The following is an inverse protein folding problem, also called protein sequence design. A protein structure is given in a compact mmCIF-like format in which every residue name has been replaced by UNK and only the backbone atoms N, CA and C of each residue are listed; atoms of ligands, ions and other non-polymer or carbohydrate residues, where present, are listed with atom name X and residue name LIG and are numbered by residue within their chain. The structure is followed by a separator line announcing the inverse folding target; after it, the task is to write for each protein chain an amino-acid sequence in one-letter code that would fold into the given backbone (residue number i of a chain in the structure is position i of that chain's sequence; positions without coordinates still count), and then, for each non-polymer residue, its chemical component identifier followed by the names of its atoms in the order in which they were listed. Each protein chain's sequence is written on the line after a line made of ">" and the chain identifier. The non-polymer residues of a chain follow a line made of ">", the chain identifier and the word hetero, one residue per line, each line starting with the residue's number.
data_IF_189028279824
#
_entry.id   IF_189028279824
#
_cell.length_a   1.000
_cell.length_b   1.000
_cell.length_c   1.000
_cell.angle_alpha   90.00
_cell.angle_beta   90.00
_cell.angle_gamma   90.00
#
_symmetry.space_group_name_H-M   'P 1'
#
loop_
_entity.id
_entity.type
_entity.pdbx_description
1 polymer ?
#
# COMPACT_ATOMS: atom_id res chain seq x y z
N UNK A 1 15.10 -7.27 15.60
CA UNK A 1 14.14 -8.40 14.96
C UNK A 1 13.21 -8.09 14.01
N UNK A 2 13.59 -8.75 13.16
CA UNK A 2 12.77 -8.40 11.71
C UNK A 2 11.53 -8.54 11.96
N UNK A 3 10.77 -7.74 11.53
CA UNK A 3 9.15 -6.94 11.66
C UNK A 3 8.60 -7.52 9.92
N UNK A 4 7.48 -8.35 9.51
CA UNK A 4 7.07 -8.22 8.18
C UNK A 4 6.10 -7.03 8.15
N UNK A 5 6.26 -6.45 6.90
CA UNK A 5 5.22 -4.98 6.65
C UNK A 5 4.55 -5.50 5.44
N UNK A 6 3.71 -5.08 5.47
CA UNK A 6 2.71 -4.87 3.76
C UNK A 6 2.44 -3.54 3.78
N UNK A 7 2.76 -3.12 2.43
CA UNK A 7 2.69 -1.59 1.93
C UNK A 7 1.45 -1.34 0.42
N UNK A 8 0.70 -0.76 0.97
CA UNK A 8 -0.29 -0.09 -0.22
C UNK A 8 0.21 0.65 -1.02
N UNK A 9 0.11 0.51 -2.49
CA UNK A 9 1.25 1.36 -3.09
C UNK A 9 -0.16 2.14 -4.23
N UNK A 10 -0.49 2.91 -4.70
CA UNK A 10 -1.00 3.81 -5.36
C UNK A 10 -0.45 4.77 -6.45
N UNK A 11 -0.77 5.16 -7.21
CA UNK A 11 -0.30 6.10 -8.55
C UNK A 11 -1.93 6.19 -9.29
N UNK A 12 -1.83 7.81 -9.27
CA UNK A 12 -3.37 8.24 -9.98
C UNK A 12 -3.15 9.49 -11.22
N UNK A 13 -2.41 9.63 -11.43
CA UNK A 13 -1.77 10.83 -12.38
C UNK A 13 0.04 10.90 -13.08
N UNK A 14 -0.45 11.89 -13.83
CA UNK A 14 1.15 11.38 -15.13
C UNK A 14 1.21 10.74 -14.98
N UNK A 15 2.59 10.19 -15.32
CA UNK A 15 3.35 8.91 -15.47
C UNK A 15 3.59 7.91 -14.36
N UNK A 16 2.29 7.08 -14.20
CA UNK A 16 2.01 6.29 -13.25
C UNK A 16 2.60 5.43 -13.42
N UNK A 17 2.82 4.57 -14.00
CA UNK A 17 4.36 3.11 -14.21
C UNK A 17 5.29 4.05 -14.30
N UNK A 18 5.64 5.05 -14.10
CA UNK A 18 7.06 5.73 -13.76
C UNK A 18 7.03 5.73 -12.48
N UNK A 19 5.73 5.92 -11.92
CA UNK A 19 6.11 6.41 -10.53
C UNK A 19 5.67 4.91 -9.64
N UNK A 20 5.33 3.98 -10.50
CA UNK A 20 5.40 2.56 -10.06
C UNK A 20 6.86 2.16 -9.75
N UNK A 21 7.17 2.19 -10.92
CA UNK A 21 8.09 1.70 -11.40
C UNK A 21 9.68 2.33 -10.19
N UNK A 22 9.23 3.08 -9.79
CA UNK A 22 9.88 4.51 -8.69
C UNK A 22 9.82 3.91 -7.06
N UNK A 23 8.40 3.61 -7.22
CA UNK A 23 8.88 2.95 -5.81
C UNK A 23 8.92 1.85 -5.37
N UNK A 24 8.99 0.96 -6.69
CA UNK A 24 9.31 -0.21 -6.23
C UNK A 24 11.06 -0.66 -5.96
N UNK A 25 11.51 0.67 -6.80
CA UNK A 25 13.04 0.52 -6.67
C UNK A 25 13.30 1.47 -5.63
N UNK A 26 12.76 2.49 -5.26
CA UNK A 26 12.85 2.97 -3.77
C UNK A 26 12.66 2.43 -3.01
N UNK A 27 11.58 1.80 -2.18
CA UNK A 27 11.11 1.03 -1.46
C UNK A 27 12.01 -0.37 -1.37
N UNK A 28 12.25 -1.45 -2.54
CA UNK A 28 13.28 -2.07 -2.34
C UNK A 28 14.95 -2.17 -1.88
N UNK A 29 15.01 -1.15 -1.96
CA UNK A 29 16.40 -0.09 -1.88
C UNK A 29 16.52 0.11 -0.27
N UNK A 30 15.64 0.06 0.78
CA UNK A 30 15.62 0.77 1.83
C UNK A 30 16.54 0.27 2.59
N UNK A 31 17.35 1.11 3.77
CA UNK A 31 17.94 0.36 4.46
C UNK A 31 17.21 -0.14 5.67
N UNK A 32 17.98 -1.88 5.72
CA UNK A 32 17.69 -1.95 7.23
C UNK A 32 16.33 -2.88 6.67
N UNK A 33 16.49 -3.63 5.17
CA UNK A 33 15.29 -3.92 4.98
C UNK A 33 15.65 -5.22 4.46
N UNK A 34 14.54 -6.57 4.17
CA UNK A 34 14.92 -7.65 3.06
C UNK A 34 13.81 -8.27 2.85
N UNK A 35 14.12 -9.53 2.15
CA UNK A 35 12.59 -10.18 1.55
C UNK A 35 11.78 -9.21 0.83
N UNK A 36 12.25 -8.18 0.01
CA UNK A 36 10.84 -7.63 -0.76
C UNK A 36 10.21 -8.42 -1.55
N UNK A 37 8.83 -8.15 -1.60
CA UNK A 37 7.83 -9.16 -2.80
C UNK A 37 6.91 -7.94 -3.13
N UNK A 38 6.78 -8.35 -4.50
CA UNK A 38 5.57 -7.22 -4.92
C UNK A 38 4.76 -8.43 -5.15
N UNK A 39 2.99 -7.73 -5.71
CA UNK A 39 1.86 -8.55 -5.95
C UNK A 39 2.06 -7.89 -7.68
N UNK A 40 0.64 -7.93 -8.15
CA UNK A 40 0.49 -7.65 -9.52
C UNK A 40 -0.02 -6.48 -9.31
N UNK A 41 -0.01 -5.34 -10.62
CA UNK A 41 -0.42 -4.22 -10.47
C UNK A 41 -2.10 -4.30 -10.92
N UNK A 42 -3.02 -3.53 -10.41
CA UNK A 42 -4.40 -3.58 -10.77
C UNK A 42 -4.26 -2.16 -10.88
N UNK A 43 -5.12 -2.23 -12.07
CA UNK A 43 -5.93 -0.43 -12.69
C UNK A 43 -7.17 -1.31 -12.04
N UNK A 44 -7.52 0.73 -11.64
CA UNK A 44 -8.78 0.62 -11.14
C UNK A 44 -9.44 2.05 -11.74
N UNK A 45 -10.90 2.37 -11.55
CA UNK A 45 -11.35 3.71 -12.04
C UNK A 45 -10.97 4.76 -10.75
N UNK A 46 -11.17 5.74 -10.97
CA UNK A 46 -11.06 7.05 -9.70
C UNK A 46 -11.76 6.75 -9.10
N UNK A 47 -11.53 7.55 -7.29
CA UNK A 47 -13.17 7.44 -7.06
C UNK A 47 -13.77 9.07 -6.94
N UNK A 48 -15.01 8.82 -7.14
CA UNK A 48 -16.05 9.93 -7.44
C UNK A 48 -15.11 10.90 -8.05
N UNK A 49 -14.05 11.25 -9.15
CA UNK A 49 -13.80 12.04 -9.84
C UNK A 49 -13.79 11.77 -11.40
N UNK A 50 -14.38 11.52 -11.86
CA UNK A 50 -14.19 10.87 -13.18
C UNK A 50 -13.08 11.59 -14.12
N UNK A 51 -12.54 12.66 -14.51
CA UNK A 51 -11.77 13.00 -14.88
C UNK A 51 -10.22 12.82 -14.61
N UNK A 52 -10.33 12.50 -13.55
CA UNK A 52 -8.01 11.52 -13.57
C UNK A 52 -8.53 10.53 -14.07
N UNK A 53 -6.99 9.65 -14.77
CA UNK A 53 -6.68 8.96 -15.29
C UNK A 53 -7.13 7.59 -13.85
N UNK A 54 -6.94 6.29 -14.31
CA UNK A 54 -7.49 5.25 -13.17
C UNK A 54 -6.10 5.18 -12.58
N UNK A 55 -6.34 4.65 -11.34
CA UNK A 55 -5.30 4.37 -10.44
C UNK A 55 -4.62 2.97 -10.58
N UNK A 56 -3.23 3.00 -10.69
CA UNK A 56 -2.50 1.74 -10.33
C UNK A 56 -2.25 1.46 -9.26
N UNK A 57 -2.82 0.06 -9.04
CA UNK A 57 -2.95 -0.46 -7.36
C UNK A 57 -1.87 -2.14 -7.30
N UNK A 58 -1.16 -1.61 -6.34
CA UNK A 58 -0.54 -3.11 -5.68
C UNK A 58 -0.43 -2.93 -4.13
N UNK A 59 0.58 -4.23 -3.60
CA UNK A 59 0.57 -4.42 -2.16
C UNK A 59 2.43 -4.61 -2.59
N UNK A 60 2.66 -4.31 -1.81
CA UNK A 60 4.85 -4.99 -1.63
C UNK A 60 4.40 -5.73 -0.33
N UNK A 61 5.34 -6.34 0.08
CA UNK A 61 5.78 -6.90 1.13
C UNK A 61 7.25 -6.67 1.43
N UNK A 62 7.97 -6.86 2.89
CA UNK A 62 9.22 -6.30 2.87
C UNK A 62 9.17 -6.91 4.98
N UNK A 63 10.54 -7.16 4.63
CA UNK A 63 10.85 -7.10 5.87
C UNK A 63 11.57 -6.24 6.50
N UNK A 64 11.55 -6.00 8.07
CA UNK A 64 12.14 -4.54 8.28
C UNK A 64 13.14 -4.55 10.14
N UNK A 65 13.83 -3.86 9.83
CA UNK A 65 14.53 -3.53 11.83
C UNK A 65 13.55 -2.44 12.13
N UNK A 66 12.84 -1.55 11.37
CA UNK A 66 12.17 0.10 11.64
C UNK A 66 11.26 -0.33 12.81
N UNK A 67 11.11 0.58 13.37
CA UNK A 67 9.47 0.57 14.30
C UNK A 67 8.55 1.20 12.88
N UNK A 68 7.52 0.86 14.20
CA UNK A 68 6.28 1.50 12.23
C UNK A 68 6.67 3.15 11.82
N UNK A 69 6.52 4.03 13.08
CA UNK A 69 6.50 4.88 12.66
C UNK A 69 8.04 5.70 12.27
N UNK A 70 8.93 4.80 12.42
CA UNK A 70 10.34 5.06 11.79
C UNK A 70 9.92 4.66 10.40
N UNK A 71 9.45 3.95 9.84
CA UNK A 71 9.34 2.85 8.94
C UNK A 71 8.46 4.11 7.21
N UNK A 72 7.22 4.39 7.98
CA UNK A 72 6.75 5.68 7.47
C UNK A 72 7.06 6.79 7.40
N UNK A 73 7.96 7.30 8.21
CA UNK A 73 8.83 8.58 7.89
C UNK A 73 9.54 8.17 6.39
N UNK A 74 9.95 7.06 6.37
CA UNK A 74 10.71 6.59 4.86
C UNK A 74 10.01 6.55 3.77
N UNK A 75 8.79 6.05 3.95
CA UNK A 75 8.07 5.96 2.93
C UNK A 75 7.80 7.42 2.38
N UNK A 76 7.74 8.45 3.55
CA UNK A 76 6.70 9.41 3.10
C UNK A 76 8.07 10.06 2.82
N UNK A 77 9.50 9.90 2.82
CA UNK A 77 10.35 10.59 1.84
C UNK A 77 9.99 10.25 0.80
N UNK A 78 10.13 8.63 0.31
CA UNK A 78 9.81 8.38 -1.09
C UNK A 78 8.49 9.18 -1.78
N UNK A 79 7.42 9.07 -0.93
CA UNK A 79 6.39 10.39 -2.07
C UNK A 79 7.00 11.74 -1.67
N UNK A 80 8.06 12.15 -1.48
CA UNK A 80 8.49 13.72 -1.15
C UNK A 80 9.29 13.52 -2.66
N UNK A 81 9.97 12.48 -2.72
CA UNK A 81 11.00 12.33 -3.91
C UNK A 81 10.17 12.63 -5.39
N UNK A 82 9.04 11.66 -5.14
CA UNK A 82 8.02 11.48 -6.76
C UNK A 82 7.59 12.71 -6.78
N UNK A 83 6.88 13.20 -5.66
CA UNK A 83 6.41 14.71 -6.31
C UNK A 83 7.57 15.54 -6.32
N UNK A 84 8.83 15.64 -5.55
CA UNK A 84 9.84 16.22 -6.75
C UNK A 84 10.42 16.42 -8.12
N UNK A 85 10.28 14.82 -8.42
CA UNK A 85 10.39 14.65 -9.68
C UNK A 85 9.20 14.85 -10.99
N UNK A 86 8.51 15.47 -10.50
CA UNK A 86 7.23 16.57 -11.44
C UNK A 86 7.64 17.83 -12.05
N UNK A 87 7.22 17.31 -13.42
CA UNK A 87 7.84 18.59 -13.75
C UNK A 87 6.71 19.85 -13.72
N UNK A 88 5.38 19.34 -13.69
CA UNK A 88 4.09 19.96 -13.28
C UNK A 88 3.69 19.73 -12.02
N UNK A 89 3.59 21.02 -11.10
CA UNK A 89 2.99 20.74 -9.98
C UNK A 89 1.77 21.29 -9.39
N UNK A 90 0.97 20.81 -9.91
CA UNK A 90 -0.63 20.34 -10.08
C UNK A 90 -1.13 19.49 -10.17
N UNK A 91 -2.35 19.48 -9.34
CA UNK A 91 -3.22 18.34 -9.09
C UNK A 91 -2.89 17.48 -8.33
N UNK A 92 -3.77 16.47 -7.91
CA UNK A 92 -3.42 15.46 -6.80
C UNK A 92 -2.28 14.86 -6.94
N UNK A 93 -1.63 14.44 -5.56
CA UNK A 93 -0.39 13.38 -5.91
C UNK A 93 -0.46 12.60 -6.35
N UNK A 94 0.95 12.15 -6.89
CA UNK A 94 0.80 11.04 -7.78
C UNK A 94 1.12 9.79 -6.91
N UNK A 95 1.72 9.90 -6.34
CA UNK A 95 1.88 8.41 -5.51
C UNK A 95 1.69 8.43 -4.07
N UNK A 96 1.04 6.77 -3.39
CA UNK A 96 0.55 7.11 -2.39
C UNK A 96 0.99 5.69 -1.90
N UNK A 97 1.79 5.89 -0.94
CA UNK A 97 2.50 4.91 -0.04
C UNK A 97 2.35 4.56 1.57
N UNK A 98 0.98 3.58 1.77
CA UNK A 98 0.64 3.27 2.78
C UNK A 98 0.71 2.23 3.46
N UNK A 99 0.96 2.07 5.09
CA UNK A 99 1.42 1.20 5.84
C UNK A 99 0.20 0.41 6.07
N UNK A 100 -0.40 -1.03 5.29
CA UNK A 100 -1.07 -1.66 5.88
C UNK A 100 -0.83 -2.49 6.92
N UNK A 101 -0.36 -3.56 7.09
CA UNK A 101 -0.07 -3.98 8.29
C UNK A 101 1.65 -4.00 8.85
N UNK A 102 1.68 -4.51 9.86
CA UNK A 102 2.97 -4.32 10.73
C UNK A 102 3.37 -5.42 11.99
N UNK A 103 3.66 -6.79 11.37
CA UNK A 103 3.71 -7.78 11.75
C UNK A 103 1.57 -8.60 12.22
N UNK A 104 1.74 -8.07 13.40
CA UNK A 104 0.51 -8.64 14.09
C UNK A 104 -0.07 -7.14 14.92
N UNK A 105 0.68 -6.37 14.95
CA UNK A 105 0.18 -5.06 15.96
C UNK A 105 -0.94 -4.13 15.57
N UNK A 106 -1.80 -4.17 16.64
CA UNK A 106 -3.07 -3.82 16.21
C UNK A 106 -2.66 -2.13 17.20
N UNK A 107 -3.08 -1.35 16.47
CA UNK A 107 -2.79 0.49 17.29
C UNK A 107 -3.44 1.70 16.54
N UNK A 108 -3.76 2.24 17.43
CA UNK A 108 -4.16 3.67 16.56
C UNK A 108 -3.40 4.86 17.79
N UNK A 109 -3.25 5.59 17.22
CA UNK A 109 -2.66 6.95 17.40
C UNK A 109 -2.63 7.78 16.49
N UNK A 110 -2.51 9.14 16.71
CA UNK A 110 -2.64 10.15 16.22
C UNK A 110 -1.07 10.17 14.55
N UNK A 111 0.20 9.15 14.50
CA UNK A 111 0.77 8.96 13.84
C UNK A 111 -0.11 7.93 12.62
N UNK A 112 -0.15 6.68 13.35
CA UNK A 112 -0.76 6.27 13.05
C UNK A 112 -1.56 4.91 13.18
N UNK A 113 -2.18 4.40 12.61
CA UNK A 113 -3.25 3.34 12.61
C UNK A 113 -2.41 2.11 12.39
N UNK A 114 -2.61 0.86 12.58
CA UNK A 114 -2.31 -0.23 12.17
C UNK A 114 -3.21 -1.46 12.51
N UNK A 115 -4.04 -2.34 12.07
CA UNK A 115 -3.96 -2.32 10.37
C UNK A 115 -4.96 -0.91 9.95
N UNK A 116 -4.54 -1.12 8.33
CA UNK A 116 -5.35 0.45 7.81
C UNK A 116 -6.69 0.47 8.08
N UNK A 117 -7.24 1.51 8.08
CA UNK A 117 -8.37 0.93 8.88
C UNK A 117 -9.54 0.86 7.54
N UNK A 118 -8.86 1.26 6.27
CA UNK A 118 -9.81 0.72 4.72
C UNK A 118 -9.38 -0.63 4.18
N UNK A 119 -8.52 -0.69 4.95
CA UNK A 119 -7.56 -2.47 4.35
C UNK A 119 -9.00 -3.56 3.71
N UNK A 120 -10.12 -3.30 4.96
CA UNK A 120 -10.82 -4.62 4.58
C UNK A 120 -11.97 -4.31 3.71
N UNK A 121 -12.04 -2.89 3.28
CA UNK A 121 -12.77 -2.13 2.52
C UNK A 121 -12.71 -1.94 0.90
N UNK A 122 -11.41 -2.17 0.59
CA UNK A 122 -11.32 -1.62 -0.81
C UNK A 122 -10.44 -2.99 -1.57
N UNK A 123 -11.16 -3.72 -2.74
CA UNK A 123 -10.82 -4.88 -3.82
C UNK A 123 -8.91 -4.33 -3.79
N UNK A 124 -8.77 -3.21 -4.38
CA UNK A 124 -7.54 -3.06 -5.28
C UNK A 124 -6.71 -3.13 -3.93
N UNK A 125 -6.96 -3.11 -2.38
CA UNK A 125 -5.83 -3.65 -1.40
C UNK A 125 -5.98 -4.96 -1.35
N UNK A 126 -7.48 -5.36 -1.01
CA UNK A 126 -7.43 -7.20 -0.47
C UNK A 126 -6.71 -7.85 -1.53
N UNK A 127 -7.27 -7.91 -2.81
CA UNK A 127 -6.61 -8.88 -4.08
C UNK A 127 -4.91 -8.95 -4.25
N UNK A 128 -4.49 -7.71 -3.92
CA UNK A 128 -3.00 -8.24 -4.49
C UNK A 128 -2.73 -8.64 -2.78
N UNK A 129 -3.18 -8.14 -1.51
CA UNK A 129 -2.71 -8.60 -0.30
C UNK A 129 -2.36 -10.44 -0.57
N UNK A 130 -4.06 -11.08 -0.96
CA UNK A 130 -3.91 -12.20 -0.74
C UNK A 130 -3.78 -13.11 -1.40
N UNK A 131 -2.48 -11.94 -2.61
CA UNK A 131 -1.41 -12.40 -3.47
C UNK A 131 -0.41 -12.76 -2.77
N UNK A 132 -0.06 -12.01 -2.21
CA UNK A 132 1.66 -12.52 -1.24
C UNK A 132 0.94 -12.94 0.47
N UNK A 133 -0.19 -12.92 0.92
CA UNK A 133 -0.16 -13.91 1.94
C UNK A 133 -2.07 -14.31 1.94
N UNK A 134 -1.94 -15.59 0.96
CA UNK A 134 -3.07 -16.52 0.96
C UNK A 134 -3.64 -16.75 1.95
N UNK A 135 -2.84 -17.29 3.15
CA UNK A 135 -3.40 -17.70 4.67
C UNK A 135 -3.47 -16.34 5.62
N UNK A 136 -3.27 -15.56 5.05
CA UNK A 136 -2.87 -14.38 6.18
C UNK A 136 -4.20 -14.13 7.21
N UNK A 137 -4.38 -13.69 8.46
CA UNK A 137 -5.40 -13.56 9.15
C UNK A 137 -5.37 -12.12 9.73
N UNK A 138 -6.37 -11.32 9.21
CA UNK A 138 -6.40 -9.66 9.77
C UNK A 138 -6.18 -10.02 11.43
N UNK A 139 -5.16 -9.30 11.91
CA UNK A 139 -4.69 -9.14 13.53
C UNK A 139 -6.19 -8.42 14.34
N UNK A 140 -6.99 -7.62 13.53
CA UNK A 140 -8.14 -7.41 14.76
C UNK A 140 -9.76 -8.11 14.26
N UNK A 141 -9.85 -8.34 12.60
CA UNK A 141 -10.94 -8.82 12.80
C UNK A 141 -10.95 -10.46 13.03
N UNK A 142 -9.97 -10.90 13.04
CA UNK A 142 -9.94 -12.47 13.05
C UNK A 142 -9.91 -13.15 12.11
N UNK A 143 -10.48 -12.53 10.75
CA UNK A 143 -10.65 -13.63 9.79
C UNK A 143 -9.57 -13.37 8.64
N UNK A 144 -9.23 -14.94 7.79
CA UNK A 144 -8.51 -14.61 6.93
C UNK A 144 -8.75 -13.69 5.66
N UNK A 145 -8.09 -12.93 5.45
CA UNK A 145 -8.21 -12.01 4.33
C UNK A 145 -8.96 -12.61 3.11
N UNK A 146 -8.76 -13.88 2.63
CA UNK A 146 -9.36 -14.97 1.80
C UNK A 146 -11.02 -14.75 1.97
N UNK A 147 -11.22 -14.60 2.80
CA UNK A 147 -12.86 -14.67 3.19
C UNK A 147 -13.46 -13.51 3.49
N UNK A 148 -12.53 -12.13 3.92
CA UNK A 148 -13.19 -10.49 3.85
C UNK A 148 -13.08 -10.05 2.23
N UNK A 149 -12.22 -10.34 1.17
CA UNK A 149 -12.46 -10.22 0.17
C UNK A 149 -13.59 -11.09 -0.87
N UNK A 150 -13.80 -12.67 -0.17
CA UNK A 150 -15.42 -12.59 -0.91
C UNK A 150 -16.13 -12.56 -0.39
N UNK A 151 -16.30 -11.76 0.47
CA UNK A 151 -17.84 -10.97 1.05
C UNK A 151 -17.98 -9.96 0.50
N UNK A 152 -16.53 -8.85 0.58
CA UNK A 152 -16.65 -7.93 -0.04
C UNK A 152 -17.61 -7.75 -1.65
N UNK A 153 -16.80 -8.67 -2.49
CA UNK A 153 -17.03 -8.75 -3.64
C UNK A 153 -18.78 -9.11 -4.09
N UNK A 154 -19.13 -9.96 -3.03
CA UNK A 154 -20.42 -10.40 -2.93
C UNK A 154 -21.28 -9.14 -2.66
N UNK A 155 -20.71 -8.18 -1.78
CA UNK A 155 -21.25 -6.51 -1.32
C UNK A 155 -21.28 -5.76 -2.80
N UNK A 156 -20.14 -5.85 -3.72
CA UNK A 156 -20.27 -5.16 -4.70
C UNK A 156 -20.81 -5.66 -5.89
N UNK A 157 -21.58 -6.99 -6.09
CA UNK A 157 -22.52 -7.04 -6.87
C UNK A 157 -23.81 -6.56 -7.39
#
# INVERSE_FOLDING_TARGET
>A
SWHKVYIGVGSNLGEREEYMKLAKEKVSALPDTKNFKSASIIETEPYGYTEQGKFLNTVYSIETLDTPVEFLDKLHQIENEAERKREIHWGPRTLDLDILLYDDLVTEDEEITIPHPELTKRLFVLEPLCELTPRGIHPLERRRYSDILEDLKEKEK
#
